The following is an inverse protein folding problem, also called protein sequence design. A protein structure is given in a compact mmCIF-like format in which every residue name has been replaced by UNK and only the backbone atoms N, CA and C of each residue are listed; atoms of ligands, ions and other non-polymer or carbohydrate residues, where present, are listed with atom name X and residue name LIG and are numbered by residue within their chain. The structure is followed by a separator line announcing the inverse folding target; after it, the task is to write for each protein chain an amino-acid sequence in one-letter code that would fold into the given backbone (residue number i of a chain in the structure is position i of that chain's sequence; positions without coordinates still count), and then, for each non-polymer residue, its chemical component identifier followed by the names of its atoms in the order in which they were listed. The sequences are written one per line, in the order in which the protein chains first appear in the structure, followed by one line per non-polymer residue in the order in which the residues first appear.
data_IF_976203736967
#
_entry.id   IF_976203736967
#
_cell.length_a   1.000
_cell.length_b   1.000
_cell.length_c   1.000
_cell.angle_alpha   90.00
_cell.angle_beta   90.00
_cell.angle_gamma   90.00
#
_symmetry.space_group_name_H-M   'P 1'
#
loop_
_entity.id
_entity.type
_entity.pdbx_description
1 polymer ?
#
# COMPACT_ATOMS: atom_id res chain seq x y z
N UNK A 1 7.09 -0.08 3.42
CA UNK A 1 7.00 0.92 3.75
C UNK A 1 6.96 1.52 5.17
N UNK A 2 7.33 2.09 5.59
CA UNK A 2 6.91 3.37 7.27
C UNK A 2 5.76 4.08 7.40
N UNK A 3 4.86 3.33 7.62
CA UNK A 3 3.58 3.89 8.20
C UNK A 3 2.94 4.63 9.83
N UNK A 4 2.56 5.86 10.17
CA UNK A 4 1.81 6.14 11.56
C UNK A 4 1.14 5.26 11.73
N UNK A 5 1.29 4.65 13.13
CA UNK A 5 0.25 4.32 13.96
C UNK A 5 0.19 4.38 15.09
N UNK A 6 -1.42 4.68 15.98
CA UNK A 6 -2.13 4.98 16.96
C UNK A 6 -1.98 3.96 18.01
N UNK A 7 -1.42 4.12 18.91
CA UNK A 7 -1.25 2.87 19.86
C UNK A 7 -1.77 3.29 21.70
N UNK A 8 -2.60 2.65 21.50
CA UNK A 8 -3.46 2.34 22.66
C UNK A 8 -2.55 1.17 24.09
N UNK A 9 -2.16 1.52 24.69
CA UNK A 9 -1.50 0.83 25.85
C UNK A 9 -2.62 0.36 26.36
N UNK A 10 -2.96 -1.01 26.94
CA UNK A 10 -3.54 -2.03 27.32
C UNK A 10 -3.32 -1.87 28.86
N UNK A 11 -3.79 -2.75 29.79
CA UNK A 11 -3.66 -3.18 30.93
C UNK A 11 -3.41 -4.51 31.63
N UNK A 12 -4.37 -4.94 32.58
CA UNK A 12 -4.44 -6.26 32.99
C UNK A 12 -5.53 -6.73 32.38
N UNK A 13 -6.88 -5.91 31.97
CA UNK A 13 -7.88 -6.42 31.63
C UNK A 13 -8.52 -5.71 30.02
N UNK A 14 -7.59 -4.82 29.30
CA UNK A 14 -7.56 -4.26 28.32
C UNK A 14 -6.55 -4.82 27.17
N UNK A 15 -6.89 -5.30 26.25
CA UNK A 15 -5.69 -5.50 25.18
C UNK A 15 -4.81 -4.29 24.90
N UNK A 16 -3.78 -4.51 24.10
CA UNK A 16 -3.33 -3.70 23.48
C UNK A 16 -4.06 -3.15 22.13
N UNK A 17 -4.00 -1.89 21.43
CA UNK A 17 -4.78 -1.71 20.24
C UNK A 17 -4.17 -0.70 19.51
N UNK A 18 -4.48 -0.96 17.82
CA UNK A 18 -3.48 0.02 17.41
C UNK A 18 -4.29 0.20 16.24
N UNK A 19 -4.37 1.74 15.83
CA UNK A 19 -5.42 1.84 14.49
C UNK A 19 -4.05 3.00 13.78
N UNK A 20 -4.78 2.31 12.34
CA UNK A 20 -3.70 3.12 11.33
C UNK A 20 -4.17 3.26 10.84
N UNK A 21 -4.66 5.04 10.49
CA UNK A 21 -4.82 6.22 9.95
C UNK A 21 -4.86 6.04 8.36
N UNK A 22 -4.25 5.55 7.83
CA UNK A 22 -4.09 5.51 6.38
C UNK A 22 -4.75 4.48 5.68
N UNK A 23 -4.84 3.32 6.83
CA UNK A 23 -5.86 1.92 6.33
C UNK A 23 -7.18 2.00 6.90
N UNK A 24 -8.33 3.31 6.11
CA UNK A 24 -8.84 3.17 6.98
C UNK A 24 -9.58 1.73 7.23
N UNK A 25 -10.52 1.30 8.37
CA UNK A 25 -11.23 0.38 9.36
C UNK A 25 -10.53 -0.50 9.63
N UNK A 26 -8.93 -0.40 9.69
CA UNK A 26 -8.14 -1.56 9.92
C UNK A 26 -7.21 -1.03 10.93
N UNK A 27 -7.96 -2.18 12.34
CA UNK A 27 -7.35 -2.07 13.62
C UNK A 27 -6.74 -3.56 14.03
N UNK A 28 -5.48 -3.17 15.21
CA UNK A 28 -5.01 -4.83 15.15
C UNK A 28 -4.96 -4.67 17.22
N UNK A 29 -5.36 -6.02 17.43
CA UNK A 29 -5.00 -5.71 19.17
C UNK A 29 -4.41 -7.46 19.66
N UNK A 30 -3.40 -6.51 20.62
CA UNK A 30 -3.20 -8.17 21.18
C UNK A 30 -2.60 -7.95 22.89
N UNK A 31 -3.21 -9.30 23.53
CA UNK A 31 -2.58 -8.79 24.83
C UNK A 31 -1.30 -8.75 25.44
N UNK A 32 -0.21 -9.07 24.60
CA UNK A 32 1.45 -8.74 24.96
C UNK A 32 1.51 -7.94 23.47
N UNK A 33 2.18 -6.88 24.00
CA UNK A 33 2.76 -5.57 22.84
C UNK A 33 3.44 -6.17 21.86
N UNK A 34 4.46 -7.12 22.00
CA UNK A 34 5.40 -8.01 21.39
C UNK A 34 4.63 -8.62 20.09
N UNK A 35 3.54 -8.78 20.20
CA UNK A 35 2.80 -9.40 19.05
C UNK A 35 1.86 -8.24 18.06
N UNK A 36 2.01 -7.16 18.64
CA UNK A 36 0.96 -6.13 17.69
C UNK A 36 2.12 -5.97 16.32
N UNK A 37 3.82 -6.16 16.19
CA UNK A 37 3.40 -5.37 14.82
C UNK A 37 2.96 -7.27 13.68
N UNK A 38 3.06 -8.06 13.90
CA UNK A 38 2.67 -9.26 13.53
C UNK A 38 0.90 -9.50 13.35
N UNK A 39 0.26 -9.03 13.95
CA UNK A 39 -1.04 -8.64 14.54
C UNK A 39 -1.70 -7.20 13.36
N UNK A 40 -0.81 -5.71 13.28
CA UNK A 40 -0.91 -5.38 12.74
C UNK A 40 -0.62 -5.61 10.95
N UNK A 41 0.51 -6.23 10.51
CA UNK A 41 0.97 -7.01 9.42
C UNK A 41 -0.33 -7.91 8.93
N UNK A 42 -1.31 -8.66 9.83
CA UNK A 42 -2.00 -9.55 9.37
C UNK A 42 -3.23 -8.68 9.30
N UNK A 43 -3.79 -7.47 9.70
CA UNK A 43 -4.90 -6.51 9.67
C UNK A 43 -4.37 -5.94 8.17
N UNK A 44 -3.72 -5.77 7.68
CA UNK A 44 -3.28 -5.00 6.51
C UNK A 44 -2.98 -5.91 5.23
N UNK A 45 -3.17 -7.31 5.78
CA UNK A 45 -3.22 -8.06 4.92
C UNK A 45 -4.53 -9.06 4.52
N UNK A 46 -5.24 -8.75 5.50
CA UNK A 46 -6.55 -8.59 5.19
C UNK A 46 -7.33 -7.44 4.90
N UNK A 47 -7.23 -6.13 5.00
CA UNK A 47 -7.63 -5.10 4.60
C UNK A 47 -7.40 -5.16 2.89
N UNK A 48 -6.50 -5.85 2.37
CA UNK A 48 -6.04 -5.77 1.19
C UNK A 48 -7.01 -7.02 0.71
N UNK A 49 -7.38 -7.95 0.90
CA UNK A 49 -7.67 -9.38 0.24
C UNK A 49 -9.54 -8.84 0.09
N UNK A 50 -9.99 -7.97 1.04
CA UNK A 50 -11.29 -7.71 0.34
C UNK A 50 -11.49 -6.62 -0.64
N UNK A 51 -10.53 -6.20 -1.11
CA UNK A 51 -10.95 -4.11 -1.97
C UNK A 51 -9.80 -4.55 -2.83
N UNK A 52 -10.14 -3.82 -3.74
CA UNK A 52 -9.09 -3.41 -5.07
C UNK A 52 -7.96 -2.12 -4.34
N UNK A 53 -7.28 -1.81 -4.99
CA UNK A 53 -5.82 -1.33 -4.32
C UNK A 53 -5.05 -0.75 -4.35
N UNK A 54 -5.36 1.06 -3.88
CA UNK A 54 -3.97 1.71 -4.22
C UNK A 54 -3.50 1.44 -2.80
N UNK A 55 -2.24 1.45 -2.76
CA UNK A 55 -1.29 1.22 -1.74
C UNK A 55 -1.74 2.63 -0.95
N UNK A 56 -1.27 3.32 0.17
CA UNK A 56 -1.77 4.56 -0.12
C UNK A 56 -0.47 5.13 0.69
N UNK A 57 -0.08 6.02 0.46
CA UNK A 57 0.66 7.05 0.84
C UNK A 57 0.61 7.41 2.36
N UNK A 58 2.13 7.41 3.06
CA UNK A 58 1.87 7.72 4.23
C UNK A 58 1.56 9.00 4.68
N UNK A 59 0.81 9.04 5.95
CA UNK A 59 0.23 10.45 6.14
C UNK A 59 1.65 11.05 7.23
N UNK A 60 1.69 12.31 7.01
CA UNK A 60 2.64 13.00 7.97
C UNK A 60 2.14 13.36 9.06
N UNK A 61 3.10 12.55 10.33
CA UNK A 61 2.70 12.50 11.75
C UNK A 61 2.62 13.77 12.68
N UNK A 62 2.92 14.60 12.23
CA UNK A 62 2.67 16.04 12.36
C UNK A 62 0.70 16.89 12.11
N UNK A 63 0.49 16.04 10.69
CA UNK A 63 -0.70 16.57 10.57
C UNK A 63 -1.81 15.81 11.39
N UNK A 64 -1.85 14.73 11.52
CA UNK A 64 -2.03 13.48 12.06
C UNK A 64 -2.18 13.84 13.57
N UNK A 65 -0.79 14.46 14.46
CA UNK A 65 -0.95 14.81 15.49
C UNK A 65 -2.27 16.30 15.82
N UNK A 66 -1.87 17.62 14.92
CA UNK A 66 -2.88 18.54 15.39
C UNK A 66 -4.17 18.26 14.78
N UNK A 67 -4.70 17.29 14.49
CA UNK A 67 -5.93 17.02 13.98
C UNK A 67 -6.74 16.84 15.36
N UNK A 68 -6.14 16.69 16.57
CA UNK A 68 -6.56 16.34 17.51
C UNK A 68 -7.67 15.12 17.51
N UNK A 69 -7.69 14.32 16.55
CA UNK A 69 -8.67 13.29 16.88
C UNK A 69 -8.08 11.73 17.61
N UNK A 70 -6.72 11.95 17.69
CA UNK A 70 -6.30 11.12 18.56
C UNK A 70 -5.69 11.20 20.17
N UNK A 71 -6.04 10.70 21.23
CA UNK A 71 -6.07 10.95 22.21
C UNK A 71 -6.21 9.53 23.06
N UNK A 72 -5.03 9.51 23.79
CA UNK A 72 -4.91 8.99 25.22
C UNK A 72 -4.11 7.68 24.86
N UNK A 73 -3.51 7.59 23.86
CA UNK A 73 -1.98 6.60 22.79
C UNK A 73 -1.08 7.28 22.80
N UNK A 74 -0.40 6.72 22.01
CA UNK A 74 1.10 7.18 21.24
C UNK A 74 1.44 6.59 19.96
N UNK A 75 1.99 7.73 19.38
CA UNK A 75 2.58 7.86 17.93
C UNK A 75 3.45 6.33 17.84
N UNK A 76 3.20 5.32 16.93
CA UNK A 76 4.62 4.89 16.51
C UNK A 76 4.88 4.72 14.71
N UNK A 77 5.70 4.56 14.55
CA UNK A 77 6.03 4.73 13.24
C UNK A 77 6.79 2.65 12.48
N UNK A 78 6.06 2.05 12.05
CA UNK A 78 5.99 0.78 11.59
C UNK A 78 6.53 0.82 10.26
N UNK A 79 7.06 -0.24 10.06
CA UNK A 79 7.16 -0.43 8.64
C UNK A 79 6.81 -1.87 8.10
N UNK A 80 5.81 -1.30 7.47
CA UNK A 80 4.85 -2.32 6.73
C UNK A 80 5.05 -3.12 5.45
N UNK A 81 4.96 -4.34 5.10
CA UNK A 81 5.29 -5.02 3.91
C UNK A 81 4.33 -5.68 3.04
N UNK A 82 4.06 -4.32 2.08
CA UNK A 82 3.19 -4.50 0.88
C UNK A 82 3.70 -4.89 0.14
N UNK A 83 5.16 -5.43 -0.08
CA UNK A 83 5.54 -5.94 -1.54
C UNK A 83 4.74 -6.75 -2.10
N UNK A 84 4.48 -7.84 -1.62
CA UNK A 84 2.77 -8.15 -2.14
C UNK A 84 2.08 -8.10 -3.22
N UNK A 85 1.88 -6.59 -2.53
CA UNK A 85 0.64 -5.85 -3.28
C UNK A 85 0.80 -4.75 -4.23
N UNK A 86 2.67 -4.46 -4.13
CA UNK A 86 2.76 -3.75 -5.33
C UNK A 86 2.68 -4.35 -6.31
N UNK A 87 2.88 -5.44 -6.81
CA UNK A 87 3.23 -6.05 -7.91
C UNK A 87 2.00 -5.93 -8.30
N UNK A 88 0.64 -6.20 -7.57
CA UNK A 88 -0.53 -6.83 -8.30
C UNK A 88 -1.33 -6.25 -9.38
N UNK A 89 -1.58 -7.05 -10.34
CA UNK A 89 -2.11 -5.88 -11.38
C UNK A 89 -3.46 -5.30 -11.36
N UNK A 90 -3.12 -3.83 -12.19
CA UNK A 90 -4.60 -3.02 -11.67
C UNK A 90 -5.21 -2.75 -12.76
N UNK A 91 -6.38 -2.96 -13.45
CA UNK A 91 -6.81 -2.75 -14.57
C UNK A 91 -6.75 -1.12 -14.54
N UNK A 92 -6.22 -0.48 -15.53
CA UNK A 92 -6.39 0.58 -16.17
C UNK A 92 -7.18 1.04 -17.75
N UNK A 93 -7.77 1.83 -17.83
CA UNK A 93 -8.43 2.37 -19.44
C UNK A 93 -7.80 3.31 -20.03
N UNK A 94 -6.83 3.14 -20.62
CA UNK A 94 -6.37 4.40 -21.55
C UNK A 94 -6.48 4.26 -22.92
N UNK A 95 -6.43 5.70 -23.32
CA UNK A 95 -7.03 5.85 -24.58
C UNK A 95 -5.89 5.89 -25.42
N UNK A 96 -5.45 5.80 -26.52
CA UNK A 96 -4.05 5.87 -26.95
C UNK A 96 -4.51 5.93 -29.11
N UNK A 97 -3.89 6.61 -29.58
CA UNK A 97 -4.15 6.90 -31.21
C UNK A 97 -3.54 5.08 -31.49
N UNK A 98 -4.57 4.67 -32.60
CA UNK A 98 -4.60 3.85 -33.48
C UNK A 98 -2.93 3.44 -34.10
N UNK A 99 -2.42 4.55 -34.35
CA UNK A 99 -1.21 4.51 -34.82
C UNK A 99 0.05 3.48 -34.05
N UNK A 100 -0.23 4.25 -32.72
CA UNK A 100 0.27 3.77 -31.37
C UNK A 100 0.25 2.13 -30.95
N UNK A 101 -1.03 1.75 -30.96
CA UNK A 101 -1.44 0.54 -30.71
C UNK A 101 -1.48 -0.41 -31.98
N UNK A 102 -0.95 -0.10 -33.27
CA UNK A 102 -0.87 -1.08 -34.14
C UNK A 102 0.68 -1.45 -33.68
N UNK A 103 1.75 -0.43 -33.74
CA UNK A 103 3.30 0.17 -33.04
C UNK A 103 3.47 -1.20 -32.05
N UNK A 104 2.53 -1.31 -31.17
CA UNK A 104 2.83 -2.07 -29.81
C UNK A 104 2.59 -3.50 -30.68
N UNK A 105 1.41 -3.24 -31.01
CA UNK A 105 0.89 -5.22 -31.76
C UNK A 105 1.85 -5.63 -32.19
N UNK A 106 2.07 -5.02 -33.37
CA UNK A 106 3.74 -5.35 -34.29
C UNK A 106 4.54 -6.03 -33.49
N UNK A 107 5.27 -4.89 -32.91
CA UNK A 107 6.46 -5.32 -31.75
C UNK A 107 6.25 -6.44 -30.53
N UNK A 108 4.73 -6.45 -29.98
CA UNK A 108 4.81 -7.23 -29.04
C UNK A 108 4.75 -8.66 -29.64
N UNK A 109 4.18 -9.04 -30.92
CA UNK A 109 3.95 -10.34 -31.56
C UNK A 109 5.67 -10.78 -31.98
N UNK A 110 6.33 -9.59 -32.47
CA UNK A 110 7.90 -10.36 -32.99
C UNK A 110 8.67 -10.49 -31.62
N UNK A 111 7.91 -10.34 -30.92
CA UNK A 111 8.99 -10.42 -29.65
C UNK A 111 8.29 -11.66 -28.40
N UNK A 112 7.33 -11.99 -29.07
CA UNK A 112 6.72 -13.08 -28.51
C UNK A 112 6.43 -12.37 -26.84
N UNK A 113 6.07 -11.17 -26.94
CA UNK A 113 5.19 -10.66 -25.41
C UNK A 113 3.83 -10.57 -25.58
N UNK A 114 3.13 -9.77 -24.66
CA UNK A 114 1.93 -9.57 -24.51
C UNK A 114 1.64 -8.50 -24.72
N UNK A 115 0.48 -7.62 -25.07
CA UNK A 115 0.44 -6.02 -25.23
C UNK A 115 1.04 -5.66 -23.68
N UNK A 116 -0.06 -6.19 -22.38
CA UNK A 116 -0.06 -5.94 -20.95
C UNK A 116 1.81 -5.96 -21.04
N UNK A 117 2.43 -6.48 -21.32
CA UNK A 117 3.83 -7.21 -20.42
C UNK A 117 4.79 -6.27 -21.56
N UNK A 118 4.52 -5.76 -22.32
CA UNK A 118 5.17 -4.50 -23.61
C UNK A 118 4.43 -3.37 -22.98
N UNK A 119 3.73 -3.27 -22.30
CA UNK A 119 2.81 -1.57 -22.00
C UNK A 119 3.90 -1.60 -20.25
N UNK A 120 3.72 -2.56 -19.72
CA UNK A 120 4.57 -2.28 -18.53
C UNK A 120 5.67 -2.34 -18.28
N UNK A 121 6.62 -3.32 -19.43
CA UNK A 121 8.33 -2.86 -19.89
C UNK A 121 8.18 -1.65 -20.60
N UNK A 122 7.73 -1.18 -20.79
CA UNK A 122 7.89 -0.07 -21.68
C UNK A 122 8.03 1.35 -20.71
N UNK A 123 6.74 1.42 -20.13
CA UNK A 123 6.61 2.37 -18.69
C UNK A 123 8.35 2.12 -17.86
N UNK A 124 8.16 1.17 -17.20
CA UNK A 124 9.03 1.00 -16.20
C UNK A 124 10.96 1.39 -17.56
N UNK A 125 10.46 1.32 -18.10
CA UNK A 125 12.19 2.03 -18.97
C UNK A 125 12.43 2.99 -19.30
N UNK A 126 11.37 3.61 -19.57
CA UNK A 126 10.69 5.22 -19.54
C UNK A 126 11.03 5.76 -18.26
N UNK A 127 10.17 5.57 -16.95
CA UNK A 127 10.35 6.01 -16.16
C UNK A 127 11.90 6.12 -14.97
N UNK A 128 12.28 4.87 -15.86
CA UNK A 128 13.98 4.76 -14.56
C UNK A 128 14.83 5.77 -16.00
N UNK A 129 14.63 5.75 -16.90
CA UNK A 129 15.13 6.77 -17.72
C UNK A 129 15.04 8.40 -17.49
N UNK A 130 14.25 8.53 -16.82
CA UNK A 130 13.91 10.01 -16.24
C UNK A 130 13.80 10.17 -15.08
N UNK A 131 14.03 9.46 -14.15
CA UNK A 131 13.84 9.52 -12.27
C UNK A 131 15.78 9.91 -12.38
N UNK A 132 15.48 10.98 -11.56
CA UNK A 132 16.91 11.72 -10.93
C UNK A 132 17.42 11.37 -9.71
#
# INVERSE_FOLDING_TARGET
MIFPAYVHIGDKTHAHGVTLPDFQGCFAAADNYLELPAKIQEAVELHFEGESFDIPQPTDINILEKSGLYKGGMWMLLDIDLSKYASKPVRLNVSLPVSIVKKMDDFATENHLTRSALIVKATEEYLDSHSS
#
